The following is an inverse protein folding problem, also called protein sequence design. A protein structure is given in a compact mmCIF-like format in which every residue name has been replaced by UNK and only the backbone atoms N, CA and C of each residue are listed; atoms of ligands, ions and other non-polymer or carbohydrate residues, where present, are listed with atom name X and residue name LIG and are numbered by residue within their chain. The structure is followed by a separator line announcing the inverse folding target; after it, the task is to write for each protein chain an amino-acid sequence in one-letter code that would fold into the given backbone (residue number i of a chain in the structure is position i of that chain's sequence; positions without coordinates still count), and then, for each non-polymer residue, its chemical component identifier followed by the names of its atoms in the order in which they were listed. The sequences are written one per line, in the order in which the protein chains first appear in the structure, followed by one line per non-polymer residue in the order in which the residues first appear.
data_IF_006941545344
#
_entry.id   IF_006941545344
#
_cell.length_a   1.000
_cell.length_b   1.000
_cell.length_c   1.000
_cell.angle_alpha   90.00
_cell.angle_beta   90.00
_cell.angle_gamma   90.00
#
_symmetry.space_group_name_H-M   'P 1'
#
loop_
_entity.id
_entity.type
_entity.pdbx_description
1 polymer ?
#
# COMPACT_ATOMS: atom_id res chain seq x y z
N UNK A 1 16.54 -15.70 13.55
CA UNK A 1 15.83 -16.56 13.57
C UNK A 1 14.54 -16.83 14.29
N UNK A 2 14.01 -16.19 15.08
CA UNK A 2 12.94 -16.47 15.54
C UNK A 2 11.51 -16.50 15.08
N UNK A 3 11.85 -15.32 14.27
CA UNK A 3 10.78 -15.01 12.83
C UNK A 3 10.16 -15.95 11.81
N UNK A 4 11.59 -16.21 11.03
CA UNK A 4 11.75 -17.64 10.01
C UNK A 4 11.44 -18.68 10.69
N UNK A 5 11.80 -19.06 12.08
CA UNK A 5 10.82 -20.24 12.13
C UNK A 5 9.39 -20.39 12.49
N UNK A 6 9.00 -19.44 12.40
CA UNK A 6 7.26 -19.31 12.24
C UNK A 6 7.18 -18.72 10.69
N UNK A 7 7.79 -18.52 9.74
CA UNK A 7 7.56 -18.70 8.30
C UNK A 7 7.23 -16.78 8.25
N UNK A 8 7.99 -15.93 9.09
CA UNK A 8 7.74 -14.81 8.88
C UNK A 8 9.31 -14.03 8.18
N UNK A 9 9.35 -13.39 7.05
CA UNK A 9 9.89 -12.73 6.23
C UNK A 9 10.29 -11.93 7.02
N UNK A 10 11.83 -10.99 7.03
CA UNK A 10 11.96 -9.57 7.63
C UNK A 10 12.34 -8.85 6.05
N UNK A 11 11.73 -7.57 6.56
CA UNK A 11 12.32 -6.51 5.03
C UNK A 11 12.29 -5.58 6.23
N UNK A 12 13.67 -4.82 5.75
CA UNK A 12 14.29 -3.77 6.34
C UNK A 12 13.55 -2.29 5.34
N UNK A 13 13.72 -1.33 6.45
CA UNK A 13 13.21 0.32 5.76
C UNK A 13 14.62 0.35 5.84
N UNK A 14 14.79 1.23 4.37
CA UNK A 14 16.40 1.44 4.25
C UNK A 14 16.94 2.99 3.74
N UNK A 15 17.28 3.90 4.54
CA UNK A 15 17.38 4.82 4.19
C UNK A 15 19.11 5.16 3.89
N UNK A 16 19.19 5.21 2.29
CA UNK A 16 20.41 5.71 1.73
C UNK A 16 20.25 6.97 0.74
N UNK A 17 19.32 7.52 0.71
CA UNK A 17 19.41 8.94 0.45
C UNK A 17 19.66 9.88 0.71
N UNK A 18 19.47 10.15 2.13
CA UNK A 18 20.32 11.15 3.04
C UNK A 18 21.00 10.30 4.20
N UNK A 19 21.97 11.33 5.12
CA UNK A 19 22.22 11.36 6.28
C UNK A 19 21.72 12.11 7.51
N UNK A 20 22.24 11.50 8.69
CA UNK A 20 22.09 12.60 9.74
C UNK A 20 23.31 13.50 9.97
N UNK A 21 24.35 13.64 9.16
CA UNK A 21 25.04 14.56 9.29
C UNK A 21 24.42 16.04 8.49
N UNK A 22 23.45 16.25 7.83
CA UNK A 22 22.47 17.27 7.51
C UNK A 22 23.31 17.91 6.84
N UNK A 23 23.21 19.56 6.25
CA UNK A 23 23.73 20.17 5.57
C UNK A 23 24.96 20.70 5.92
N UNK A 24 25.86 22.45 5.85
CA UNK A 24 26.75 22.49 5.78
C UNK A 24 27.12 23.35 7.66
N UNK A 25 25.77 23.13 8.08
CA UNK A 25 25.87 23.53 8.90
C UNK A 25 25.23 22.44 10.07
N UNK A 26 25.20 21.15 9.21
CA UNK A 26 25.00 19.92 10.56
C UNK A 26 26.21 19.43 11.19
N UNK A 27 26.00 18.80 12.01
CA UNK A 27 27.81 17.93 12.81
C UNK A 27 28.05 17.17 11.62
N UNK A 28 29.70 17.16 12.05
CA UNK A 28 30.59 16.33 11.22
C UNK A 28 30.96 15.07 12.36
N UNK A 29 30.74 13.97 12.01
CA UNK A 29 31.00 12.83 12.21
C UNK A 29 31.23 11.75 12.09
N UNK A 30 30.94 11.23 10.22
CA UNK A 30 31.24 10.75 9.43
C UNK A 30 31.74 10.84 8.14
N UNK A 31 31.07 10.95 7.54
CA UNK A 31 31.27 10.78 5.86
C UNK A 31 31.61 12.20 5.34
N UNK A 32 31.53 13.08 5.82
CA UNK A 32 31.95 14.79 5.75
C UNK A 32 33.61 14.96 6.31
N UNK A 33 33.46 14.17 7.07
CA UNK A 33 34.79 13.96 7.82
C UNK A 33 35.93 13.15 6.98
N UNK A 34 35.67 12.11 6.32
CA UNK A 34 36.20 11.33 5.88
C UNK A 34 37.00 11.71 4.03
N UNK A 35 35.58 12.25 3.31
CA UNK A 35 35.42 12.68 2.17
C UNK A 35 33.85 13.49 1.59
N UNK A 36 33.88 14.13 2.06
CA UNK A 36 32.69 15.45 1.96
C UNK A 36 32.24 15.03 0.61
N UNK A 37 33.43 15.48 -0.67
CA UNK A 37 32.73 15.32 -1.86
C UNK A 37 32.85 13.88 -2.82
N UNK A 38 33.39 13.14 -2.29
CA UNK A 38 32.69 11.47 -2.40
C UNK A 38 31.06 11.31 -1.82
N UNK A 39 30.95 11.56 -0.75
CA UNK A 39 30.13 11.01 -0.24
C UNK A 39 28.77 11.89 -0.86
N UNK A 40 28.88 13.21 -0.44
CA UNK A 40 27.72 14.08 -1.24
C UNK A 40 27.31 15.12 -2.14
N UNK A 41 26.48 14.74 -3.18
CA UNK A 41 25.98 15.31 -3.93
C UNK A 41 26.44 17.37 -3.46
N UNK A 42 26.97 17.46 -4.22
CA UNK A 42 27.36 19.03 -4.07
C UNK A 42 27.25 20.02 -5.48
N UNK A 43 26.61 21.03 -5.45
CA UNK A 43 26.40 22.08 -6.40
C UNK A 43 27.74 22.37 -6.63
N UNK A 44 28.20 23.36 -8.05
CA UNK A 44 29.24 23.68 -8.38
C UNK A 44 29.79 24.43 -7.04
N UNK A 45 29.02 25.25 -6.41
CA UNK A 45 29.51 26.37 -4.98
C UNK A 45 30.23 25.73 -3.84
N UNK A 46 29.57 24.41 -4.20
CA UNK A 46 30.02 23.47 -2.96
C UNK A 46 28.86 23.25 -1.49
N UNK A 47 27.67 23.91 -2.10
CA UNK A 47 26.61 23.46 -1.24
C UNK A 47 25.95 22.02 -0.87
N UNK A 48 25.01 21.72 -0.47
CA UNK A 48 24.37 20.02 -0.73
C UNK A 48 23.33 20.04 -1.48
N UNK A 49 23.06 19.52 -2.32
CA UNK A 49 21.74 19.30 -2.63
C UNK A 49 21.05 18.34 -1.71
N UNK A 50 19.79 19.37 -1.50
CA UNK A 50 18.95 18.52 -0.67
C UNK A 50 17.23 17.51 -1.69
N UNK A 51 17.66 16.80 -1.93
CA UNK A 51 16.44 16.21 -3.09
C UNK A 51 15.88 15.32 -1.69
N UNK A 52 16.34 15.30 -0.91
CA UNK A 52 15.99 14.01 0.28
C UNK A 52 14.72 14.96 1.25
N UNK A 53 14.81 16.51 0.91
CA UNK A 53 13.97 17.15 2.20
C UNK A 53 14.81 17.27 3.80
N UNK A 54 15.73 16.47 3.90
CA UNK A 54 16.76 16.05 5.49
C UNK A 54 18.28 17.44 5.40
N UNK A 55 18.50 18.25 4.40
CA UNK A 55 19.34 18.73 4.59
C UNK A 55 21.14 18.39 3.66
N UNK A 56 20.61 17.39 3.01
CA UNK A 56 21.77 16.19 2.09
C UNK A 56 20.96 15.38 1.15
N UNK A 57 22.21 15.08 -0.04
CA UNK A 57 21.64 14.27 -0.52
C UNK A 57 22.85 12.76 -0.80
N UNK A 58 22.95 12.01 -0.82
CA UNK A 58 24.06 10.85 -0.56
C UNK A 58 24.17 10.69 -2.09
N UNK A 59 25.51 10.28 -2.55
CA UNK A 59 25.98 10.48 -3.88
C UNK A 59 26.01 8.94 -4.49
N UNK A 60 24.82 8.46 -4.71
CA UNK A 60 24.18 7.41 -4.30
C UNK A 60 25.04 6.59 -6.20
N UNK A 61 25.20 7.25 -6.88
CA UNK A 61 26.03 6.73 -8.07
C UNK A 61 27.54 6.93 -7.91
N UNK A 62 28.13 7.46 -7.49
CA UNK A 62 29.84 7.64 -7.39
C UNK A 62 30.39 6.17 -6.52
N UNK A 63 31.37 5.78 -7.45
CA UNK A 63 31.43 4.44 -7.50
C UNK A 63 31.68 3.73 -5.98
N UNK A 64 32.47 4.66 -5.14
CA UNK A 64 32.77 4.27 -3.92
C UNK A 64 31.59 4.29 -3.07
N UNK A 65 30.48 5.45 -3.21
CA UNK A 65 29.08 5.11 -2.70
C UNK A 65 28.43 3.72 -3.00
N UNK A 66 28.42 3.55 -4.12
CA UNK A 66 27.76 2.58 -4.19
C UNK A 66 28.51 1.08 -4.09
N UNK A 67 29.61 1.09 -4.12
CA UNK A 67 29.92 -0.25 -3.23
C UNK A 67 29.60 -0.44 -1.95
N UNK A 68 29.44 0.72 -1.33
CA UNK A 68 29.58 0.99 -0.14
C UNK A 68 27.78 0.63 0.58
N UNK A 69 26.52 0.81 -0.71
CA UNK A 69 25.09 0.66 -0.75
C UNK A 69 25.06 -0.99 -0.69
N UNK A 70 26.19 -1.20 -2.03
CA UNK A 70 25.87 -2.89 -2.24
C UNK A 70 26.56 -3.75 -0.73
N UNK A 71 28.04 -3.25 -0.40
CA UNK A 71 28.57 -4.03 0.43
C UNK A 71 27.39 -4.30 2.16
N UNK A 72 26.14 -2.97 2.28
CA UNK A 72 25.92 -2.97 3.59
C UNK A 72 24.90 -3.84 3.19
N UNK A 73 23.77 -4.31 1.92
CA UNK A 73 22.89 -4.62 1.57
C UNK A 73 23.37 -6.12 2.30
N UNK A 74 24.68 -6.50 1.05
CA UNK A 74 24.59 -7.98 1.08
C UNK A 74 25.36 -8.34 2.87
N UNK A 75 25.54 -7.69 3.40
CA UNK A 75 25.86 -7.65 4.75
C UNK A 75 25.00 -8.05 5.67
N UNK A 76 23.85 -6.98 5.76
CA UNK A 76 22.33 -7.60 5.78
C UNK A 76 22.09 -8.92 5.36
N UNK A 77 22.09 -9.17 4.57
CA UNK A 77 21.63 -10.81 3.80
C UNK A 77 22.49 -11.61 4.44
N UNK A 78 23.68 -11.70 4.15
CA UNK A 78 24.98 -12.69 4.51
C UNK A 78 24.69 -13.02 6.00
N UNK A 79 25.12 -12.04 7.23
CA UNK A 79 25.21 -11.76 8.41
C UNK A 79 23.73 -11.96 9.31
N UNK A 80 22.43 -11.51 8.50
CA UNK A 80 21.41 -11.08 9.55
C UNK A 80 20.21 -12.05 8.72
N UNK A 81 20.44 -12.30 7.84
CA UNK A 81 19.26 -13.21 6.65
C UNK A 81 18.19 -12.28 6.89
N UNK A 82 18.44 -10.90 6.36
CA UNK A 82 17.62 -10.54 6.06
C UNK A 82 16.81 -10.96 3.92
N UNK A 83 15.74 -10.79 3.88
CA UNK A 83 15.02 -11.09 3.15
C UNK A 83 14.42 -10.28 2.05
N UNK A 84 14.35 -8.89 2.62
CA UNK A 84 13.95 -8.01 1.55
C UNK A 84 14.08 -6.60 2.52
N UNK A 85 14.41 -5.24 1.12
CA UNK A 85 14.69 -3.54 1.48
C UNK A 85 13.35 -2.96 1.02
N UNK A 86 12.83 -2.07 1.84
CA UNK A 86 11.93 -0.78 1.08
C UNK A 86 12.72 0.02 1.42
N UNK A 87 13.07 0.98 0.49
CA UNK A 87 13.80 2.13 0.15
C UNK A 87 12.93 3.48 0.01
N UNK A 88 13.76 3.90 1.19
CA UNK A 88 13.42 5.18 0.80
C UNK A 88 13.55 6.69 0.26
N UNK A 89 12.91 6.97 0.14
CA UNK A 89 12.89 8.16 -1.36
C UNK A 89 13.71 7.24 -2.22
N UNK A 90 13.74 6.22 -3.17
CA UNK A 90 14.03 6.08 -3.85
C UNK A 90 14.43 6.32 -5.29
N UNK A 91 13.79 7.05 -5.47
CA UNK A 91 13.99 8.23 -6.56
C UNK A 91 15.58 8.94 -6.65
N UNK A 92 15.69 9.44 -5.59
CA UNK A 92 16.94 10.02 -5.28
C UNK A 92 18.24 8.76 -5.53
N UNK A 93 18.49 7.80 -5.35
CA UNK A 93 19.34 6.21 -5.91
C UNK A 93 19.43 6.63 -7.25
N UNK A 94 18.31 6.67 -8.41
CA UNK A 94 18.30 6.79 -9.48
C UNK A 94 19.11 8.43 -9.99
N UNK A 95 19.40 9.29 -9.52
CA UNK A 95 19.75 10.76 -9.75
C UNK A 95 21.28 10.79 -9.96
N UNK A 96 21.96 11.47 -10.89
CA UNK A 96 23.31 11.44 -11.17
C UNK A 96 23.73 12.89 -10.69
N UNK A 97 24.95 12.68 -10.69
CA UNK A 97 26.04 13.91 -9.86
C UNK A 97 25.08 15.12 -10.52
N UNK A 98 24.92 15.71 -11.67
CA UNK A 98 24.38 17.06 -11.57
C UNK A 98 22.63 16.92 -10.99
N UNK A 99 22.25 16.12 -10.64
CA UNK A 99 20.98 16.03 -10.17
C UNK A 99 19.74 15.84 -10.96
N UNK A 100 19.73 15.39 -12.34
CA UNK A 100 19.23 14.70 -13.04
C UNK A 100 18.47 13.26 -13.19
N UNK A 101 17.72 13.11 -12.94
CA UNK A 101 17.14 11.56 -12.77
C UNK A 101 17.78 10.91 -14.46
N UNK A 102 18.37 9.24 -13.86
CA UNK A 102 18.86 8.71 -15.07
C UNK A 102 17.97 7.89 -15.00
N UNK A 103 17.65 7.32 -16.61
CA UNK A 103 17.36 6.19 -17.40
C UNK A 103 17.45 4.64 -16.99
N UNK A 104 19.00 4.49 -16.50
CA UNK A 104 19.60 3.02 -15.91
C UNK A 104 20.70 3.85 -14.83
N UNK A 105 20.11 3.96 -14.43
CA UNK A 105 21.40 4.31 -13.16
C UNK A 105 22.18 3.09 -12.49
N UNK A 106 23.50 2.86 -12.65
CA UNK A 106 24.19 1.76 -12.61
C UNK A 106 24.24 1.69 -10.62
N UNK A 107 24.14 2.40 -9.79
CA UNK A 107 23.74 1.47 -8.69
C UNK A 107 22.37 0.55 -8.66
N UNK A 108 20.81 1.06 -9.24
CA UNK A 108 20.00 0.18 -9.31
C UNK A 108 20.21 -0.99 -9.70
N UNK A 109 20.81 -0.44 -11.01
CA UNK A 109 20.99 -1.85 -12.03
C UNK A 109 21.68 -2.85 -11.73
N UNK A 110 22.93 -2.55 -10.63
CA UNK A 110 23.90 -3.43 -9.81
C UNK A 110 22.92 -4.37 -8.34
N UNK A 111 22.22 -3.33 -7.79
CA UNK A 111 21.07 -4.07 -7.14
C UNK A 111 20.33 -5.26 -7.71
N UNK A 112 19.81 -4.98 -8.99
CA UNK A 112 18.88 -5.57 -9.96
C UNK A 112 19.68 -7.45 -9.98
N UNK A 113 20.56 -6.96 -10.18
CA UNK A 113 21.93 -8.00 -10.94
C UNK A 113 22.66 -8.70 -10.33
N UNK A 114 22.94 -8.25 -8.66
CA UNK A 114 23.62 -8.60 -7.81
C UNK A 114 23.29 -10.51 -7.72
N UNK A 115 24.19 -11.34 -7.55
CA UNK A 115 24.42 -12.63 -7.13
C UNK A 115 23.64 -12.60 -5.67
N UNK A 116 24.09 -12.04 -4.55
CA UNK A 116 23.42 -12.48 -3.50
C UNK A 116 22.05 -11.71 -2.94
N UNK A 117 22.03 -10.58 -3.64
CA UNK A 117 20.75 -9.74 -3.78
C UNK A 117 19.41 -10.55 -4.50
N UNK A 118 20.26 -11.83 -5.71
CA UNK A 118 18.87 -12.39 -6.28
C UNK A 118 17.92 -12.54 -6.00
N UNK A 119 17.86 -13.42 -4.38
CA UNK A 119 16.29 -13.69 -4.09
C UNK A 119 15.92 -12.55 -3.13
N UNK A 120 16.08 -11.53 -3.26
CA UNK A 120 16.17 -10.81 -1.52
C UNK A 120 14.95 -9.71 -2.45
N UNK A 121 13.90 -9.16 -1.50
CA UNK A 121 13.08 -8.35 -1.97
C UNK A 121 13.17 -7.19 -2.04
N UNK A 122 13.24 -6.27 -3.04
CA UNK A 122 13.36 -5.03 -3.51
C UNK A 122 12.28 -4.26 -3.68
N UNK A 123 11.70 -3.06 -2.61
CA UNK A 123 10.57 -2.27 -2.50
C UNK A 123 11.01 -1.10 -2.90
N UNK A 124 10.62 0.01 -4.00
CA UNK A 124 10.63 1.65 -3.75
C UNK A 124 9.69 2.00 -3.41
N UNK A 125 9.86 2.80 -2.88
CA UNK A 125 9.56 4.61 -2.46
C UNK A 125 9.86 5.54 -3.71
N UNK A 126 9.14 5.27 -4.93
CA UNK A 126 9.57 5.87 -6.46
C UNK A 126 9.48 7.21 -6.39
N UNK A 127 9.35 8.51 -5.32
CA UNK A 127 9.42 9.45 -5.56
C UNK A 127 10.70 10.07 -4.32
N UNK A 128 10.64 11.21 -4.56
CA UNK A 128 11.59 12.28 -4.03
C UNK A 128 10.89 13.68 -3.35
N UNK A 129 11.06 14.24 -1.86
CA UNK A 129 11.22 15.66 -2.01
C UNK A 129 11.74 16.72 -2.68
N UNK A 130 12.57 16.34 -3.76
CA UNK A 130 12.93 17.26 -5.07
C UNK A 130 11.47 17.35 -5.82
N UNK A 131 10.47 16.80 -6.04
CA UNK A 131 9.72 16.53 -6.54
C UNK A 131 9.44 15.81 -7.81
N UNK A 132 10.47 14.63 -7.71
CA UNK A 132 10.71 13.74 -9.20
C UNK A 132 9.41 12.41 -8.66
N UNK A 133 8.68 12.23 -9.14
CA UNK A 133 7.69 10.81 -9.26
C UNK A 133 8.16 10.14 -10.05
N UNK A 134 7.60 8.59 -9.49
CA UNK A 134 8.81 7.71 -10.65
C UNK A 134 7.75 6.39 -10.72
N UNK A 135 6.65 7.26 -10.05
CA UNK A 135 5.47 5.46 -9.25
C UNK A 135 4.99 5.18 -10.62
N UNK A 136 5.34 3.80 -11.45
CA UNK A 136 4.99 3.11 -12.70
C UNK A 136 5.90 3.35 -13.58
N UNK A 137 7.19 4.28 -13.71
CA UNK A 137 8.45 3.96 -14.53
C UNK A 137 9.48 4.13 -13.61
N UNK A 138 9.71 3.80 -12.41
CA UNK A 138 10.97 3.52 -11.72
C UNK A 138 11.47 1.87 -12.77
N UNK A 139 13.16 3.05 -12.81
CA UNK A 139 13.94 1.80 -12.86
C UNK A 139 13.89 0.40 -12.67
N UNK A 140 13.10 -0.66 -13.11
CA UNK A 140 12.51 -2.08 -12.57
C UNK A 140 13.35 -2.89 -12.88
N UNK A 141 14.09 -3.61 -13.93
CA UNK A 141 14.30 -4.47 -14.47
C UNK A 141 13.61 -5.74 -14.24
N UNK A 142 12.88 -5.40 -14.13
CA UNK A 142 11.05 -6.80 -13.46
C UNK A 142 11.89 -7.20 -11.99
N UNK A 143 12.85 -6.56 -11.40
CA UNK A 143 12.91 -6.76 -10.30
C UNK A 143 12.17 -6.23 -8.62
N UNK A 144 12.39 -5.46 -9.02
CA UNK A 144 11.68 -3.96 -8.36
C UNK A 144 10.06 -4.05 -7.97
N UNK A 145 9.44 -4.17 -6.66
CA UNK A 145 8.31 -3.82 -6.85
C UNK A 145 7.95 -2.20 -6.33
N UNK A 146 7.17 -1.76 -5.60
CA UNK A 146 6.92 0.08 -5.62
C UNK A 146 5.62 0.29 -4.63
N UNK A 147 5.96 0.85 -3.87
CA UNK A 147 4.77 1.55 -3.10
C UNK A 147 3.60 2.43 -3.95
N UNK A 148 2.77 1.78 -4.23
CA UNK A 148 1.46 2.42 -4.88
C UNK A 148 0.77 3.45 -4.26
N UNK A 149 1.50 4.73 -3.93
CA UNK A 149 0.92 5.88 -3.72
C UNK A 149 -0.47 6.33 -4.81
N UNK A 150 -0.43 5.79 -5.91
CA UNK A 150 -1.98 6.36 -6.49
C UNK A 150 -2.67 5.55 -5.76
N UNK A 151 -2.82 3.84 -6.17
CA UNK A 151 -3.72 2.99 -4.86
C UNK A 151 -4.25 3.82 -3.97
N UNK A 152 -2.91 4.11 -2.63
CA UNK A 152 -3.55 4.65 -1.78
C UNK A 152 -3.93 6.16 -1.87
N UNK A 153 -3.96 7.09 -2.79
CA UNK A 153 -4.59 7.98 -2.94
C UNK A 153 -6.27 7.85 -3.75
N UNK A 154 -6.16 6.96 -4.48
CA UNK A 154 -7.44 6.78 -5.64
C UNK A 154 -8.45 5.83 -4.74
N UNK A 155 -7.70 5.11 -3.83
CA UNK A 155 -9.06 3.93 -3.49
C UNK A 155 -9.04 4.84 -1.57
N UNK A 156 -8.38 6.27 -1.41
CA UNK A 156 -9.01 6.59 -0.25
C UNK A 156 -10.22 7.66 -0.39
N UNK A 157 -10.28 8.50 -1.28
CA UNK A 157 -11.45 9.14 -2.35
C UNK A 157 -12.37 7.99 -2.71
N UNK A 158 -12.17 6.91 -2.98
CA UNK A 158 -12.71 6.47 -3.84
C UNK A 158 -14.00 6.00 -2.47
N UNK A 159 -13.09 5.08 -1.71
CA UNK A 159 -13.64 4.66 -0.36
C UNK A 159 -14.82 6.11 0.54
N UNK A 160 -14.13 7.14 0.30
CA UNK A 160 -14.80 8.31 0.80
C UNK A 160 -16.38 8.78 0.34
N UNK A 161 -16.19 8.05 -1.03
CA UNK A 161 -17.83 8.68 -1.68
C UNK A 161 -16.92 10.13 -3.42
N UNK A 162 -15.97 9.81 -3.21
CA UNK A 162 -15.71 11.34 -4.52
C UNK A 162 -16.45 10.87 -5.80
N UNK A 163 -16.96 11.70 -6.64
CA UNK A 163 -17.50 11.74 -7.85
C UNK A 163 -16.01 10.71 -8.63
N UNK A 164 -16.11 10.55 -9.60
CA UNK A 164 -15.81 10.05 -11.48
C UNK A 164 -15.03 9.14 -10.79
N UNK A 165 -14.53 8.25 -10.02
CA UNK A 165 -13.78 7.47 -9.78
C UNK A 165 -13.76 5.87 -9.48
N UNK A 166 -14.85 5.36 -10.25
CA UNK A 166 -15.22 4.33 -10.58
C UNK A 166 -14.54 3.38 -11.38
N UNK A 167 -13.77 3.90 -12.73
CA UNK A 167 -13.24 3.40 -13.65
C UNK A 167 -11.59 3.41 -12.81
N UNK A 168 -10.80 4.13 -12.21
CA UNK A 168 -9.75 4.21 -11.39
C UNK A 168 -10.02 2.79 -10.55
N UNK A 169 -11.09 3.09 -9.29
CA UNK A 169 -10.67 1.73 -8.69
C UNK A 169 -11.21 0.72 -9.11
N UNK A 170 -11.95 0.79 -10.53
CA UNK A 170 -11.46 -1.08 -10.99
C UNK A 170 -10.19 -1.10 -11.65
N UNK A 171 -9.38 -0.17 -12.44
CA UNK A 171 -7.77 -0.46 -12.38
C UNK A 171 -7.25 -0.64 -10.94
N UNK A 172 -7.56 -0.03 -9.74
CA UNK A 172 -6.50 -0.37 -8.79
C UNK A 172 -6.72 -1.92 -8.30
N UNK A 173 -8.14 -2.15 -8.00
CA UNK A 173 -8.38 -3.79 -7.68
C UNK A 173 -7.79 -4.42 -8.29
N UNK A 174 -7.57 -4.77 -9.79
CA UNK A 174 -7.43 -5.78 -11.17
C UNK A 174 -5.65 -4.80 -10.86
N UNK A 175 -4.81 -4.86 -9.76
CA UNK A 175 -3.33 -4.44 -9.98
C UNK A 175 -2.93 -3.38 -10.82
N UNK A 176 -3.62 -2.24 -10.87
CA UNK A 176 -3.15 -0.88 -11.38
C UNK A 176 -2.36 -1.34 -12.86
N UNK A 177 -3.01 -1.87 -13.95
CA UNK A 177 -2.14 -2.74 -14.94
C UNK A 177 -1.70 -1.02 -15.87
N UNK A 178 -2.63 0.03 -15.96
CA UNK A 178 -2.26 1.40 -16.26
C UNK A 178 -0.69 1.51 -15.50
N UNK A 179 -0.55 1.87 -14.64
CA UNK A 179 1.02 1.56 -13.84
C UNK A 179 1.88 0.70 -14.10
N UNK A 180 1.64 -0.59 -14.29
CA UNK A 180 2.44 -1.80 -13.57
C UNK A 180 2.06 -2.88 -15.09
N UNK A 181 2.26 -2.21 -16.11
CA UNK A 181 1.99 -3.54 -17.55
C UNK A 181 2.44 -4.64 -16.98
N UNK A 182 1.85 -5.97 -16.78
CA UNK A 182 2.40 -7.05 -16.63
C UNK A 182 3.56 -8.00 -17.29
N UNK A 183 3.45 -7.32 -18.82
CA UNK A 183 3.88 -8.10 -19.14
C UNK A 183 5.78 -7.57 -18.93
N UNK A 184 5.65 -6.39 -18.79
CA UNK A 184 6.87 -5.82 -18.78
C UNK A 184 7.55 -5.02 -17.16
N UNK A 185 6.48 -5.73 -16.20
CA UNK A 185 6.55 -5.46 -14.51
C UNK A 185 6.45 -6.47 -13.65
N UNK A 186 6.01 -7.80 -14.88
CA UNK A 186 5.90 -9.06 -13.98
C UNK A 186 4.08 -8.56 -12.80
N UNK A 187 3.78 -9.30 -12.21
CA UNK A 187 2.76 -9.51 -11.94
C UNK A 187 2.16 -8.81 -10.41
N UNK A 188 3.50 -9.10 -9.57
CA UNK A 188 3.95 -8.56 -8.55
C UNK A 188 4.37 -7.13 -8.01
N UNK A 189 4.48 -6.07 -9.08
CA UNK A 189 4.95 -5.11 -8.99
C UNK A 189 4.63 -4.05 -8.33
N UNK A 190 3.31 -4.39 -7.68
CA UNK A 190 2.14 -3.32 -6.99
C UNK A 190 2.64 -3.38 -5.46
N UNK A 191 3.00 -3.11 -4.54
CA UNK A 191 2.78 -2.75 -3.39
C UNK A 191 1.88 -1.92 -2.64
N UNK A 192 -0.28 -2.52 -2.19
CA UNK A 192 -1.33 -1.96 -2.52
C UNK A 192 -0.70 -1.58 -0.61
N UNK A 193 -1.40 -0.05 -0.71
CA UNK A 193 -2.09 0.31 1.51
C UNK A 193 -2.89 1.52 0.87
N UNK A 194 -3.41 1.70 2.07
CA UNK A 194 -4.59 2.60 2.47
C UNK A 194 -3.67 3.43 3.33
N UNK A 195 -3.03 2.86 4.16
CA UNK A 195 -1.98 3.77 5.24
C UNK A 195 -0.77 3.21 5.64
N UNK A 196 0.45 3.88 5.92
CA UNK A 196 1.47 3.61 6.41
C UNK A 196 2.28 4.49 7.70
N UNK A 197 3.01 4.48 8.15
CA UNK A 197 3.57 5.13 9.05
C UNK A 197 3.72 6.91 8.65
N UNK A 198 4.01 7.22 7.81
CA UNK A 198 3.33 8.76 7.03
C UNK A 198 1.98 8.78 6.66
N UNK A 199 1.35 9.67 7.52
CA UNK A 199 -0.20 10.39 7.08
C UNK A 199 -0.54 9.21 8.67
N UNK A 200 -2.03 9.59 8.10
CA UNK A 200 -3.14 9.13 9.30
C UNK A 200 -2.74 7.43 9.40
N UNK A 201 -3.16 7.02 10.55
CA UNK A 201 -3.50 5.45 10.93
C UNK A 201 -5.03 5.31 10.45
N UNK A 202 -5.45 3.92 9.90
CA UNK A 202 -6.98 3.70 9.31
C UNK A 202 -7.83 4.43 10.26
N UNK A 203 -7.73 4.57 11.65
CA UNK A 203 -9.00 4.88 12.09
C UNK A 203 -8.72 6.39 11.90
N UNK A 204 -8.06 7.02 12.10
CA UNK A 204 -7.60 8.51 11.61
C UNK A 204 -8.27 9.01 10.64
N UNK A 205 -7.98 8.26 9.32
CA UNK A 205 -8.58 8.32 8.44
C UNK A 205 -10.23 8.36 8.43
N UNK A 206 -10.54 7.93 9.31
CA UNK A 206 -12.03 7.79 9.06
C UNK A 206 -12.25 8.56 10.84
N UNK A 207 -12.24 9.37 10.82
CA UNK A 207 -12.16 10.25 12.69
C UNK A 207 -11.49 11.75 12.09
N UNK A 208 -11.02 11.68 11.30
CA UNK A 208 -10.71 13.65 11.40
C UNK A 208 -10.31 13.91 9.56
N UNK A 209 -10.73 14.80 9.74
CA UNK A 209 -10.46 15.70 8.55
C UNK A 209 -9.32 16.27 7.77
N UNK A 210 -8.91 16.89 9.10
CA UNK A 210 -7.69 18.13 9.20
C UNK A 210 -6.50 17.46 10.23
N UNK A 211 -5.56 17.25 9.82
CA UNK A 211 -4.15 17.11 10.59
C UNK A 211 -4.33 18.04 11.81
N UNK A 212 -3.48 17.19 13.00
CA UNK A 212 -3.39 17.67 14.46
C UNK A 212 -2.10 17.69 14.83
N UNK A 213 -1.07 18.09 14.41
CA UNK A 213 0.40 17.84 14.50
C UNK A 213 0.75 18.98 15.44
N UNK A 214 0.06 19.72 16.23
CA UNK A 214 0.37 20.96 17.20
C UNK A 214 2.05 19.83 18.64
N UNK A 215 1.05 18.71 18.36
CA UNK A 215 2.11 18.10 19.22
C UNK A 215 3.51 18.00 18.99
N UNK A 216 3.67 18.21 17.57
CA UNK A 216 5.33 18.06 16.82
C UNK A 216 6.45 19.03 17.26
N UNK A 217 5.10 20.59 17.53
CA UNK A 217 6.17 21.66 17.90
C UNK A 217 6.39 22.88 16.78
N UNK A 218 5.79 22.19 15.18
CA UNK A 218 5.96 23.28 14.20
C UNK A 218 4.68 24.00 14.05
N UNK A 219 3.84 24.23 15.07
CA UNK A 219 2.73 25.19 14.67
C UNK A 219 1.72 24.45 14.03
N UNK A 220 1.84 22.92 13.61
CA UNK A 220 1.00 22.35 12.79
C UNK A 220 1.32 22.19 11.33
N UNK A 221 2.42 23.10 11.14
CA UNK A 221 2.87 22.92 9.27
C UNK A 221 3.71 21.84 9.02
N UNK A 222 3.78 20.88 9.66
CA UNK A 222 4.49 19.45 9.55
C UNK A 222 3.39 18.45 8.90
N UNK A 223 4.01 17.54 7.92
CA UNK A 223 2.95 16.35 7.77
C UNK A 223 2.07 16.80 6.12
N UNK A 224 1.22 16.35 5.95
CA UNK A 224 0.45 16.42 4.55
C UNK A 224 -0.67 16.67 4.96
N UNK A 225 -1.05 18.52 3.88
CA UNK A 225 -2.68 18.94 4.76
C UNK A 225 -3.55 17.82 3.64
N UNK A 226 -3.17 17.19 2.42
CA UNK A 226 -4.17 16.52 1.74
C UNK A 226 -4.23 14.91 2.24
N UNK A 227 -4.95 14.73 2.98
CA UNK A 227 -5.30 13.49 3.79
C UNK A 227 -6.26 12.06 2.96
N UNK A 228 -7.03 12.68 2.21
CA UNK A 228 -8.12 12.37 1.28
C UNK A 228 -8.97 11.58 2.32
N UNK A 229 -9.28 11.97 3.87
CA UNK A 229 -9.91 11.64 4.99
C UNK A 229 -11.17 12.32 4.95
N UNK A 230 -12.41 11.35 5.97
CA UNK A 230 -13.21 11.92 6.26
C UNK A 230 -13.77 11.37 7.35
N UNK A 231 -14.44 12.17 8.29
CA UNK A 231 -14.40 12.17 9.70
C UNK A 231 -15.84 11.26 10.03
N UNK A 232 -16.36 11.14 9.49
CA UNK A 232 -17.41 10.27 9.47
C UNK A 232 -18.85 11.24 9.88
N UNK A 233 -19.13 12.28 10.16
CA UNK A 233 -19.49 13.43 10.22
C UNK A 233 -19.35 14.30 11.56
N UNK A 234 -18.17 14.09 12.43
CA UNK A 234 -17.77 14.17 13.61
C UNK A 234 -15.91 14.51 13.53
N UNK A 235 -15.43 15.39 13.97
CA UNK A 235 -13.98 15.46 14.21
C UNK A 235 -13.68 14.61 15.59
N UNK A 236 -12.54 13.71 15.20
CA UNK A 236 -11.75 13.55 16.42
C UNK A 236 -13.22 12.75 17.28
N UNK A 237 -12.55 11.95 18.77
CA UNK A 237 -13.39 11.05 19.12
C UNK A 237 -14.84 11.63 19.42
N UNK A 238 -15.99 10.60 19.37
CA UNK A 238 -17.10 10.50 19.49
C UNK A 238 -18.07 9.72 20.54
N UNK A 239 -18.80 9.69 20.96
CA UNK A 239 -19.71 9.00 21.53
C UNK A 239 -21.05 8.79 20.52
N UNK A 240 -21.26 9.52 19.53
CA UNK A 240 -22.45 9.05 18.75
C UNK A 240 -22.13 7.38 18.48
N UNK A 241 -23.20 6.50 18.36
CA UNK A 241 -23.02 5.08 18.08
C UNK A 241 -23.47 5.12 16.77
N UNK A 242 -24.14 6.51 15.71
CA UNK A 242 -24.74 5.99 14.36
C UNK A 242 -22.78 6.08 13.83
N UNK A 243 -21.87 7.36 13.93
CA UNK A 243 -20.87 7.93 13.53
C UNK A 243 -19.81 6.33 14.12
N UNK A 244 -19.90 6.28 15.32
CA UNK A 244 -19.04 4.73 15.26
C UNK A 244 -19.25 3.92 14.46
N UNK A 245 -20.65 2.92 14.52
CA UNK A 245 -20.57 1.98 13.47
C UNK A 245 -20.41 2.22 12.16
N UNK A 246 -20.32 3.80 11.86
CA UNK A 246 -19.41 4.12 10.14
C UNK A 246 -18.52 3.97 10.22
N UNK A 247 -17.66 4.77 11.06
CA UNK A 247 -16.28 4.23 10.74
C UNK A 247 -15.72 2.93 10.94
N UNK A 248 -15.92 1.93 11.98
CA UNK A 248 -15.96 0.52 11.71
C UNK A 248 -16.30 -0.11 10.45
N UNK A 249 -17.42 0.28 10.03
CA UNK A 249 -17.67 -0.48 8.49
C UNK A 249 -16.93 0.32 7.62
N UNK A 250 -16.57 1.67 7.75
CA UNK A 250 -15.27 2.03 6.53
C UNK A 250 -14.09 1.29 7.38
N UNK A 251 -13.30 1.05 8.13
CA UNK A 251 -12.24 0.19 8.64
C UNK A 251 -12.67 -0.89 7.62
N UNK A 252 -13.51 -1.93 7.69
CA UNK A 252 -14.01 -3.47 7.24
C UNK A 252 -13.72 -3.02 6.23
N UNK A 253 -14.52 -1.84 5.30
CA UNK A 253 -14.25 -1.78 3.83
C UNK A 253 -13.14 -1.77 3.25
N UNK A 254 -11.93 -1.01 3.69
CA UNK A 254 -10.85 -0.72 3.81
C UNK A 254 -9.72 -2.02 3.56
N UNK A 255 -9.93 -2.95 4.98
CA UNK A 255 -9.48 -3.97 4.75
C UNK A 255 -10.00 -5.32 3.83
N UNK A 256 -11.47 -5.16 3.59
CA UNK A 256 -11.96 -5.94 2.54
C UNK A 256 -11.18 -5.73 1.30
N UNK A 257 -10.96 -4.51 0.73
CA UNK A 257 -10.80 -3.85 -0.21
C UNK A 257 -9.27 -4.09 -0.56
N UNK A 258 -8.44 -3.57 0.26
CA UNK A 258 -7.15 -3.91 0.05
C UNK A 258 -6.61 -5.62 0.26
N UNK A 259 -7.35 -6.06 0.70
CA UNK A 259 -7.32 -7.35 0.88
C UNK A 259 -8.02 -8.73 -0.82
N UNK A 260 -8.99 -7.78 -1.05
CA UNK A 260 -9.26 -8.31 -2.15
C UNK A 260 -8.54 -7.63 -3.26
N UNK A 261 -7.59 -7.12 -3.55
CA UNK A 261 -7.12 -6.21 -4.48
C UNK A 261 -5.89 -7.24 -5.50
N UNK A 262 -5.41 -7.30 -6.82
CA UNK A 262 -4.52 -7.72 -6.84
C UNK A 262 -3.30 -7.07 -7.01
N UNK A 263 -1.74 -7.58 -6.33
CA UNK A 263 -0.65 -6.89 -5.87
C UNK A 263 -0.56 -7.76 -4.31
N UNK A 264 0.39 -6.96 -4.06
CA UNK A 264 0.53 -7.37 -2.75
C UNK A 264 0.29 -6.00 -1.56
N UNK A 265 -0.71 -6.21 -1.02
CA UNK A 265 -1.15 -5.83 0.53
C UNK A 265 -0.16 -5.37 1.67
N UNK A 266 -0.27 -4.68 2.25
CA UNK A 266 0.32 -4.00 3.24
C UNK A 266 -0.25 -2.80 4.01
N UNK A 267 -0.44 -3.22 5.46
CA UNK A 267 -0.75 -2.62 6.63
C UNK A 267 -0.16 -1.86 7.26
N UNK A 268 -0.41 -0.91 7.98
CA UNK A 268 0.05 0.02 9.17
C UNK A 268 0.17 -0.85 10.40
N UNK A 269 0.94 -1.15 11.32
CA UNK A 269 0.57 -2.08 12.30
C UNK A 269 -0.51 -0.76 13.21
N UNK A 270 -1.15 -2.06 13.80
CA UNK A 270 -2.39 -1.19 14.76
C UNK A 270 -3.68 -1.01 14.18
N UNK A 271 -3.45 -0.92 12.51
CA UNK A 271 -4.85 -0.66 12.13
C UNK A 271 -5.90 -1.76 11.97
N UNK A 272 -5.42 -3.05 12.83
CA UNK A 272 -6.29 -4.02 12.94
C UNK A 272 -6.83 -4.00 14.26
N UNK A 273 -6.47 -3.45 14.75
CA UNK A 273 -7.51 -2.71 16.12
C UNK A 273 -7.63 -1.41 16.62
N UNK A 274 -7.69 -0.80 15.69
CA UNK A 274 -8.47 0.73 15.14
C UNK A 274 -7.23 1.74 16.42
N UNK A 275 -6.13 1.31 16.20
CA UNK A 275 -5.05 2.51 17.04
C UNK A 275 -4.95 3.86 16.20
N UNK A 276 -4.39 4.49 16.95
CA UNK A 276 -4.95 5.98 16.93
C UNK A 276 -4.01 7.10 17.02
N UNK A 277 -3.45 7.68 16.54
CA UNK A 277 -2.85 8.91 16.58
C UNK A 277 -3.00 10.52 17.12
N UNK A 278 -4.46 10.49 17.53
CA UNK A 278 -5.45 11.45 17.74
C UNK A 278 -5.54 13.02 16.51
N UNK A 279 -5.40 12.23 15.19
CA UNK A 279 -5.30 12.98 14.72
C UNK A 279 -3.92 13.96 14.15
N UNK A 280 -2.77 13.10 14.74
CA UNK A 280 -1.23 13.48 14.35
C UNK A 280 -0.68 12.36 12.75
N UNK A 281 -0.67 13.16 11.83
CA UNK A 281 -0.29 12.59 10.59
C UNK A 281 1.00 12.30 10.55
N UNK A 282 1.62 13.02 11.19
CA UNK A 282 3.64 12.62 11.01
C UNK A 282 3.90 12.97 12.41
N UNK A 283 4.01 11.59 13.00
CA UNK A 283 4.23 11.72 14.48
C UNK A 283 5.99 11.21 14.64
N UNK A 284 6.82 11.59 13.48
CA UNK A 284 8.08 11.19 13.21
C UNK A 284 8.94 11.67 15.31
N UNK A 285 8.51 12.43 15.40
CA UNK A 285 9.23 12.92 16.56
C UNK A 285 8.45 12.63 18.11
N UNK A 286 7.71 11.74 17.66
CA UNK A 286 6.82 11.39 19.19
C UNK A 286 6.63 9.64 19.66
N UNK A 287 8.22 10.47 20.22
CA UNK A 287 7.91 8.61 20.99
C UNK A 287 7.38 8.68 22.61
N UNK A 288 6.28 8.86 22.89
CA UNK A 288 5.52 8.77 23.16
C UNK A 288 3.85 7.83 23.29
N UNK A 289 2.82 8.03 23.67
CA UNK A 289 1.45 7.55 23.94
C UNK A 289 0.87 8.00 22.55
N UNK A 290 1.18 8.70 21.32
CA UNK A 290 1.09 9.26 20.01
C UNK A 290 1.43 7.71 18.72
N UNK A 291 2.58 7.65 19.32
CA UNK A 291 3.19 6.34 18.32
C UNK A 291 3.10 5.25 19.09
N UNK A 292 3.09 5.13 20.16
CA UNK A 292 2.91 3.30 21.08
C UNK A 292 1.80 2.97 20.64
N UNK A 293 1.64 1.49 20.08
CA UNK A 293 0.78 1.02 19.90
C UNK A 293 -0.25 0.40 21.43
N UNK A 294 -1.29 1.18 21.69
CA UNK A 294 -2.44 0.74 22.94
C UNK A 294 -2.74 -0.73 22.48
N UNK A 295 -1.99 -1.65 23.16
CA UNK A 295 -2.35 -2.77 23.10
C UNK A 295 -3.87 -3.19 24.04
N UNK A 296 -4.38 -1.95 25.07
CA UNK A 296 -6.08 -2.05 25.25
C UNK A 296 -6.87 -2.29 24.65
N UNK A 297 -6.80 -1.53 22.87
CA UNK A 297 -7.52 -1.44 21.67
C UNK A 297 -7.60 -2.85 20.90
N UNK A 298 -6.65 -3.73 21.62
CA UNK A 298 -6.87 -5.11 20.85
C UNK A 298 -7.71 -5.48 21.77
N UNK A 299 -8.08 -5.53 22.88
CA UNK A 299 -9.53 -6.50 23.62
C UNK A 299 -10.51 -5.42 23.20
N UNK A 300 -10.49 -4.44 23.11
CA UNK A 300 -11.89 -3.59 23.26
C UNK A 300 -12.24 -3.72 21.73
N UNK A 301 -11.35 -3.45 20.91
CA UNK A 301 -11.80 -3.91 18.87
C UNK A 301 -11.68 -5.42 18.57
N UNK A 302 -12.06 -6.54 19.51
CA UNK A 302 -11.73 -8.18 19.02
C UNK A 302 -12.19 -8.33 17.79
N UNK A 303 -13.67 -7.93 17.84
CA UNK A 303 -14.06 -7.98 16.57
C UNK A 303 -13.46 -7.78 14.91
N UNK A 304 -12.99 -6.13 15.17
CA UNK A 304 -12.13 -6.03 13.71
C UNK A 304 -10.59 -7.03 13.55
N UNK A 305 -10.00 -6.86 14.86
CA UNK A 305 -8.96 -7.58 14.77
C UNK A 305 -9.36 -9.26 13.97
N UNK A 306 -10.12 -9.81 14.59
CA UNK A 306 -10.98 -11.21 13.92
C UNK A 306 -11.45 -11.17 12.32
N UNK A 307 -12.26 -9.99 12.13
CA UNK A 307 -12.25 -9.35 10.37
C UNK A 307 -10.78 -9.34 10.13
N UNK A 308 -9.35 -8.59 10.12
CA UNK A 308 -8.32 -8.96 9.41
C UNK A 308 -7.58 -10.23 9.40
N UNK A 309 -8.18 -10.79 10.45
CA UNK A 309 -7.68 -12.31 10.46
C UNK A 309 -7.93 -13.25 9.75
N UNK A 310 -9.99 -12.90 9.58
CA UNK A 310 -10.39 -13.76 8.35
C UNK A 310 -10.06 -13.60 7.01
N UNK A 311 -9.43 -11.75 6.98
CA UNK A 311 -9.67 -10.88 5.69
C UNK A 311 -8.15 -12.25 4.97
N UNK A 312 -7.02 -12.45 5.77
CA UNK A 312 -5.90 -12.55 5.30
C UNK A 312 -6.09 -14.23 5.46
N UNK A 313 -6.42 -14.88 6.15
CA UNK A 313 -7.00 -16.46 5.44
C UNK A 313 -7.95 -16.57 4.43
N UNK A 314 -9.10 -15.62 4.63
CA UNK A 314 -9.43 -15.85 2.65
C UNK A 314 -8.85 -15.51 1.24
N UNK A 315 -7.75 -14.56 1.80
CA UNK A 315 -6.80 -14.15 0.38
C UNK A 315 -5.92 -15.09 0.28
N UNK A 316 -5.42 -15.65 1.15
CA UNK A 316 -4.52 -16.96 1.24
C UNK A 316 -5.48 -18.10 0.75
N UNK A 317 -6.70 -18.64 0.94
CA UNK A 317 -7.62 -19.81 0.68
C UNK A 317 -7.60 -19.30 -0.96
N UNK A 318 -7.58 -18.46 -1.41
CA UNK A 318 -8.45 -17.43 -2.64
C UNK A 318 -6.94 -17.21 -3.91
N UNK A 319 -6.41 -18.14 -4.11
CA UNK A 319 -5.17 -17.73 -4.97
C UNK A 319 -5.24 -17.07 -6.21
N UNK A 320 -6.55 -17.20 -6.97
CA UNK A 320 -7.38 -16.35 -7.88
C UNK A 320 -7.04 -14.75 -7.62
N UNK A 321 -7.28 -14.51 -6.48
CA UNK A 321 -6.92 -12.87 -6.04
C UNK A 321 -5.48 -12.24 -6.37
N UNK A 322 -4.60 -13.40 -5.68
CA UNK A 322 -3.48 -12.94 -5.72
C UNK A 322 -1.86 -13.35 -6.83
N UNK A 323 -2.35 -14.17 -7.80
CA UNK A 323 -2.17 -14.56 -9.36
C UNK A 323 -2.90 -15.22 -10.03
N UNK A 324 -2.50 -15.23 -11.36
CA UNK A 324 -3.47 -15.91 -12.21
C UNK A 324 -2.39 -17.11 -11.89
N UNK A 325 -3.99 -18.09 -11.95
CA UNK A 325 -4.12 -19.51 -12.55
C UNK A 325 -4.24 -19.81 -13.38
N UNK A 326 -4.52 -21.55 -13.70
CA UNK A 326 -5.14 -21.62 -15.20
C UNK A 326 -6.15 -21.23 -15.41
N UNK A 327 -6.29 -20.46 -16.91
CA UNK A 327 -7.95 -20.22 -17.28
C UNK A 327 -8.91 -21.12 -16.99
N UNK A 328 -10.16 -20.25 -16.08
CA UNK A 328 -11.02 -21.14 -15.93
C UNK A 328 -12.25 -21.75 -16.77
N UNK A 329 -12.76 -22.52 -16.70
CA UNK A 329 -13.57 -23.59 -17.50
C UNK A 329 -14.86 -22.85 -17.48
N UNK A 330 -15.15 -21.92 -16.84
CA UNK A 330 -16.83 -21.48 -16.42
C UNK A 330 -16.39 -19.97 -17.30
N UNK A 331 -15.75 -20.17 -18.24
CA UNK A 331 -15.54 -19.53 -19.29
C UNK A 331 -15.46 -17.30 -19.01
N UNK A 332 -15.19 -17.30 -17.69
CA UNK A 332 -15.06 -15.82 -16.97
C UNK A 332 -13.00 -15.91 -16.85
N UNK A 333 -12.75 -14.58 -17.61
CA UNK A 333 -11.39 -14.32 -17.91
C UNK A 333 -11.30 -14.03 -16.41
N UNK A 334 -8.96 -14.57 -16.51
CA UNK A 334 -8.79 -14.42 -14.62
C UNK A 334 -9.28 -12.91 -13.95
N UNK A 335 -9.64 -11.80 -14.64
CA UNK A 335 -10.11 -10.87 -13.74
C UNK A 335 -10.73 -10.14 -14.65
N UNK A 336 -12.05 -9.75 -14.55
CA UNK A 336 -13.29 -9.29 -15.02
C UNK A 336 -13.47 -7.46 -14.00
N UNK A 337 -14.04 -6.56 -14.73
CA UNK A 337 -15.08 -5.78 -14.30
C UNK A 337 -16.65 -5.86 -14.12
N UNK A 338 -17.38 -5.68 -13.92
CA UNK A 338 -18.81 -5.39 -13.62
C UNK A 338 -19.61 -4.44 -13.57
N UNK A 339 -20.28 -4.26 -13.76
CA UNK A 339 -21.63 -3.16 -13.49
C UNK A 339 -22.39 -3.91 -12.28
N UNK A 340 -23.64 -2.70 -12.27
CA UNK A 340 -24.42 -3.61 -11.29
C UNK A 340 -25.34 -4.83 -11.60
N UNK A 341 -25.27 -5.00 -12.73
CA UNK A 341 -25.61 -6.52 -13.69
C UNK A 341 -24.58 -6.78 -14.27
N UNK A 342 -24.49 -7.96 -14.79
CA UNK A 342 -23.47 -9.16 -15.23
C UNK A 342 -22.42 -8.52 -16.07
N UNK A 343 -23.10 -8.01 -16.77
CA UNK A 343 -22.50 -7.29 -18.12
C UNK A 343 -21.45 -6.16 -18.08
N UNK A 344 -20.26 -5.84 -18.88
CA UNK A 344 -19.32 -5.38 -18.48
C UNK A 344 -19.72 -3.14 -17.97
N UNK A 345 -18.88 -3.38 -17.34
CA UNK A 345 -19.06 -1.87 -16.66
C UNK A 345 -19.65 -0.85 -17.65
N UNK A 346 -20.25 0.20 -17.71
CA UNK A 346 -20.02 1.06 -18.51
C UNK A 346 -19.99 2.48 -17.57
N UNK A 347 -19.00 3.20 -18.25
CA UNK A 347 -17.97 4.43 -17.58
C UNK A 347 -19.37 5.17 -17.49
N UNK A 348 -19.31 5.84 -15.89
CA UNK A 348 -20.05 6.45 -15.46
C UNK A 348 -19.66 7.36 -14.24
N UNK A 349 -19.65 9.02 -14.43
CA UNK A 349 -18.72 9.81 -13.15
C UNK A 349 -19.86 9.64 -12.21
N UNK A 350 -21.05 9.37 -12.44
CA UNK A 350 -21.45 9.28 -11.05
C UNK A 350 -21.78 7.71 -10.70
N UNK A 351 -20.95 7.25 -10.69
CA UNK A 351 -20.71 5.98 -10.29
C UNK A 351 -19.92 5.58 -9.01
N UNK A 352 -20.14 5.28 -8.16
CA UNK A 352 -19.95 4.53 -6.74
C UNK A 352 -19.70 3.33 -6.31
N UNK A 353 -19.91 2.62 -7.61
CA UNK A 353 -19.89 1.38 -7.05
C UNK A 353 -19.04 0.50 -8.37
N UNK A 354 -17.89 -0.27 -7.29
CA UNK A 354 -16.80 -1.25 -8.34
C UNK A 354 -16.74 -2.83 -7.86
N UNK A 355 -17.40 -3.70 -9.14
CA UNK A 355 -17.71 -5.08 -9.19
C UNK A 355 -16.58 -5.71 -9.72
N UNK A 356 -15.66 -6.67 -8.89
CA UNK A 356 -14.56 -7.07 -9.88
C UNK A 356 -15.02 -8.74 -9.51
N UNK A 357 -14.64 -9.47 -10.39
CA UNK A 357 -14.41 -11.15 -10.38
C UNK A 357 -13.25 -11.36 -10.58
N UNK A 358 -12.60 -12.15 -10.18
CA UNK A 358 -11.31 -13.06 -9.82
C UNK A 358 -11.89 -14.55 -10.18
N UNK A 359 -11.52 -15.48 -11.36
CA UNK A 359 -11.82 -16.29 -12.23
C UNK A 359 -10.41 -17.06 -11.91
N UNK A 360 -10.22 -18.49 -11.84
CA UNK A 360 -9.51 -19.68 -12.23
C UNK A 360 -9.28 -20.70 -12.21
N UNK A 361 -8.59 -22.21 -12.68
CA UNK A 361 -9.09 -23.44 -12.38
C UNK A 361 -7.92 -23.39 -11.15
N UNK A 362 -7.61 -24.03 -9.90
CA UNK A 362 -6.73 -24.39 -8.56
C UNK A 362 -6.11 -25.73 -9.11
N UNK A 363 -5.40 -26.06 -9.95
CA UNK A 363 -4.95 -27.96 -10.24
C UNK A 363 -4.45 -28.39 -8.67
N UNK A 364 -4.29 -27.43 -8.02
CA UNK A 364 -4.33 -28.16 -6.20
C UNK A 364 -5.10 -28.95 -5.79
N UNK A 365 -6.43 -28.01 -6.22
CA UNK A 365 -7.63 -28.18 -5.02
C UNK A 365 -8.39 -29.58 -6.21
N UNK A 366 -8.53 -28.96 -7.45
CA UNK A 366 -8.99 -29.50 -8.80
C UNK A 366 -10.58 -29.01 -9.04
N UNK A 367 -10.88 -27.73 -8.43
CA UNK A 367 -11.71 -26.74 -8.60
C UNK A 367 -11.82 -25.77 -9.03
N UNK A 368 -12.82 -24.87 -9.34
CA UNK A 368 -13.04 -23.03 -9.51
C UNK A 368 -12.45 -22.30 -8.55
N UNK A 369 -11.52 -21.13 -8.62
CA UNK A 369 -11.64 -20.56 -7.69
C UNK A 369 -12.05 -19.08 -8.20
N UNK A 370 -13.49 -18.73 -7.54
CA UNK A 370 -13.91 -17.90 -8.37
C UNK A 370 -14.19 -17.33 -7.28
N UNK A 371 -13.88 -15.61 -6.84
CA UNK A 371 -14.47 -14.71 -6.16
C UNK A 371 -14.96 -13.07 -6.72
N UNK A 372 -16.01 -12.74 -5.97
CA UNK A 372 -16.74 -11.36 -6.70
C UNK A 372 -16.60 -10.67 -5.47
N UNK A 373 -15.92 -9.32 -5.76
CA UNK A 373 -15.79 -8.31 -5.15
C UNK A 373 -16.70 -7.00 -5.62
N UNK A 374 -18.03 -7.26 -4.69
CA UNK A 374 -18.99 -5.52 -4.63
C UNK A 374 -18.52 -4.77 -3.79
N UNK A 375 -18.01 -3.27 -4.27
CA UNK A 375 -17.80 -2.18 -3.02
C UNK A 375 -18.61 -1.03 -3.44
N UNK A 376 -19.99 -1.03 -2.56
CA UNK A 376 -20.81 0.31 -3.19
C UNK A 376 -20.45 1.28 -2.26
N UNK A 377 -19.37 2.83 -2.47
CA UNK A 377 -19.26 3.92 -1.49
C UNK A 377 -20.29 4.66 -1.35
N UNK A 378 -21.31 4.52 -2.26
CA UNK A 378 -22.35 5.72 -2.27
C UNK A 378 -23.06 5.39 -0.56
N UNK A 379 -24.07 6.42 -0.02
CA UNK A 379 -24.41 6.39 0.68
C UNK A 379 -26.47 5.73 0.44
N UNK A 380 -26.24 5.55 -0.34
CA UNK A 380 -27.50 5.31 -1.49
C UNK A 380 -27.24 3.50 -1.73
N UNK A 381 -28.23 2.76 -0.98
CA UNK A 381 -28.27 1.41 -1.28
C UNK A 381 -28.63 0.80 -2.87
N UNK A 382 -27.75 -0.29 -3.24
CA UNK A 382 -27.70 -0.27 -4.60
C UNK A 382 -28.20 -1.98 -4.71
N UNK A 383 -29.15 -2.48 -5.90
CA UNK A 383 -29.55 -3.56 -6.09
C UNK A 383 -28.20 -4.44 -7.36
N UNK A 384 -27.64 -5.39 -7.50
CA UNK A 384 -27.11 -5.91 -7.67
C UNK A 384 -27.35 -7.07 -8.12
N UNK A 385 -27.54 -7.58 -9.36
CA UNK A 385 -27.16 -8.82 -10.26
C UNK A 385 -25.85 -9.68 -10.37
N UNK A 386 -26.10 -10.79 -9.42
CA UNK A 386 -24.40 -11.35 -9.53
C UNK A 386 -24.58 -12.24 -11.00
N UNK A 387 -23.31 -12.46 -11.78
CA UNK A 387 -22.78 -13.50 -13.16
C UNK A 387 -23.33 -14.54 -12.68
N UNK A 388 -24.07 -14.95 -13.53
CA UNK A 388 -24.62 -16.68 -13.88
C UNK A 388 -23.18 -17.67 -13.88
N UNK A 389 -23.57 -18.21 -12.62
CA UNK A 389 -22.35 -19.52 -12.35
C UNK A 389 -22.47 -21.17 -13.95
N UNK A 390 -21.91 -21.32 -14.08
CA UNK A 390 -22.42 -22.72 -15.12
C UNK A 390 -21.89 -23.97 -14.65
N UNK A 391 -22.41 -24.99 -14.92
CA UNK A 391 -21.94 -26.17 -14.12
C UNK A 391 -22.62 -26.46 -13.01
N UNK A 392 -23.52 -25.95 -12.29
CA UNK A 392 -23.91 -26.29 -10.78
C UNK A 392 -23.53 -25.19 -9.60
N UNK A 393 -22.56 -24.41 -9.83
CA UNK A 393 -21.77 -23.31 -9.05
C UNK A 393 -22.96 -22.35 -8.62
N UNK A 394 -22.96 -22.84 -7.40
CA UNK A 394 -24.05 -21.36 -6.60
C UNK A 394 -22.80 -20.07 -5.86
N UNK A 395 -23.14 -19.03 -5.91
CA UNK A 395 -22.71 -17.91 -4.75
C UNK A 395 -22.73 -17.99 -3.53
N UNK A 396 -21.47 -17.92 -2.43
CA UNK A 396 -21.43 -18.37 -1.35
C UNK A 396 -21.26 -16.15 -0.74
N UNK A 397 -21.74 -16.16 0.13
CA UNK A 397 -21.47 -14.72 0.82
C UNK A 397 -20.17 -15.33 1.78
N UNK A 398 -19.09 -14.72 1.58
CA UNK A 398 -18.14 -14.78 2.33
C UNK A 398 -17.66 -13.88 3.66
N UNK A 399 -18.34 -12.30 3.03
CA UNK A 399 -18.02 -11.26 3.49
C UNK A 399 -19.51 -10.64 3.15
N UNK A 400 -19.92 -9.66 4.43
CA UNK A 400 -20.89 -8.51 4.03
C UNK A 400 -20.69 -7.26 5.40
N UNK A 401 -20.04 -6.42 5.04
CA UNK A 401 -20.00 -5.18 5.34
C UNK A 401 -21.34 -3.83 5.88
N UNK A 402 -22.13 -4.15 4.93
CA UNK A 402 -23.53 -3.49 5.05
C UNK A 402 -24.39 -3.80 5.85
N UNK A 403 -25.29 -3.12 5.68
CA UNK A 403 -26.65 -3.71 6.92
C UNK A 403 -27.28 -5.40 6.49
N UNK A 404 -26.63 -6.08 7.15
CA UNK A 404 -27.72 -7.33 7.78
C UNK A 404 -28.90 -7.51 7.23
N UNK A 405 -30.06 -6.44 7.44
CA UNK A 405 -30.94 -6.16 7.41
C UNK A 405 -31.76 -5.96 5.62
N UNK A 406 -30.61 -5.61 5.05
CA UNK A 406 -30.61 -5.19 3.72
C UNK A 406 -30.09 -6.41 2.57
N UNK A 407 -30.42 -7.87 2.42
CA UNK A 407 -30.18 -8.52 2.46
C UNK A 407 -31.54 -9.41 1.94
N UNK A 408 -31.67 -8.47 0.52
CA UNK A 408 -32.93 -9.37 -0.36
C UNK A 408 -32.10 -10.18 -1.64
N UNK A 409 -32.52 -11.34 -1.37
CA UNK A 409 -32.33 -12.26 -2.47
C UNK A 409 -33.98 -12.63 -3.22
N UNK A 410 -33.56 -12.80 -4.52
CA UNK A 410 -34.77 -12.92 -5.12
C UNK A 410 -34.16 -14.24 -6.13
N UNK A 411 -35.45 -15.36 -6.49
CA UNK A 411 -34.97 -16.33 -6.85
C UNK A 411 -35.19 -17.22 -5.70
N UNK A 412 -35.22 -19.04 -6.32
CA UNK A 412 -35.19 -19.89 -5.48
C UNK A 412 -34.38 -20.37 -4.58
N UNK A 413 -32.60 -19.70 -4.34
CA UNK A 413 -31.89 -20.19 -4.19
C UNK A 413 -30.72 -19.11 -3.56
N UNK A 414 -31.33 -19.74 -2.12
CA UNK A 414 -29.92 -18.82 -1.03
C UNK A 414 -28.33 -19.06 -1.55
N UNK A 415 -27.29 -18.27 -1.64
CA UNK A 415 -26.32 -19.23 -0.95
C UNK A 415 -25.98 -19.85 0.44
N UNK A 416 -26.06 -20.89 0.39
CA UNK A 416 -25.92 -21.31 1.65
C UNK A 416 -24.36 -20.75 2.41
N UNK A 417 -24.84 -20.03 3.70
CA UNK A 417 -24.11 -19.70 4.71
C UNK A 417 -22.95 -20.94 5.17
N UNK A 418 -21.98 -20.92 4.81
CA UNK A 418 -20.67 -21.70 5.27
C UNK A 418 -19.32 -20.85 5.80
#
# INVERSE_FOLDING_TARGET
MSLHANEIDVILDVVFNHTAEGNELGPCFSFKGFDNNIYYMLTPDGYYYNFSGCGNTLNCNHPVVRELILDCLRYWVTDYRVDGFRFDLASILGRNEDGSPMSQPPLLQSLAFDPILGNVKLIAEAWDAGGLYQVGSFPSWRRWAEWNGRYRDDMRRFLKGDDGLHETALKRILGSPDLYNPQYRGGNASVNFLTCHDGFTLCDLYSYNQKHNEANGWNNTDGCDDNHSWNCGEEGETSNPEILRLRLKMMQNACALLMCSRGTPMFLSGDEFADTRFGNNNPYCQDNEISWLDWSLLSKNQALFAFFQYMIAFRKQHPAIRRDLEPSYTSYPSMSGHGLTPEPPVPSSDSHTACVMFAGFDEKTGQEDLVFLAVNAHWIAKQLVLPSLPNGYVWKIAVNTGDLLHQTFSGNDMPTAG
#
